data_IF_913616833842
#
_entry.id   IF_913616833842
#
_cell.length_a   1.000
_cell.length_b   1.000
_cell.length_c   1.000
_cell.angle_alpha   90.00
_cell.angle_beta   90.00
_cell.angle_gamma   90.00
#
_symmetry.space_group_name_H-M   'P 1'
#
loop_
_entity.id
_entity.type
_entity.pdbx_description
1 polymer ?
#
# COMPACT_ATOMS: atom_id res chain seq x y z
N UNK A 1 -17.71 1.48 -6.29
CA UNK A 1 -17.11 2.96 -6.00
C UNK A 1 -17.37 3.57 -7.55
N UNK A 2 -18.02 4.51 -7.66
CA UNK A 2 -18.19 5.40 -8.38
C UNK A 2 -16.71 6.05 -9.09
N UNK A 3 -16.31 5.51 -10.41
CA UNK A 3 -15.55 6.88 -11.17
C UNK A 3 -16.06 7.96 -11.87
N UNK A 4 -15.17 9.29 -11.73
CA UNK A 4 -16.12 10.51 -12.28
C UNK A 4 -15.05 10.66 -13.39
N UNK A 5 -15.63 10.69 -14.68
CA UNK A 5 -15.12 11.53 -15.76
C UNK A 5 -15.54 12.66 -16.22
N UNK A 6 -14.44 13.75 -16.47
CA UNK A 6 -14.91 14.95 -17.23
C UNK A 6 -15.17 15.11 -18.53
N UNK A 7 -15.63 16.34 -18.18
CA UNK A 7 -15.85 16.74 -19.72
C UNK A 7 -14.78 17.00 -20.65
N UNK A 8 -14.41 17.28 -22.29
CA UNK A 8 -13.12 17.40 -22.22
C UNK A 8 -13.36 18.84 -23.21
N UNK A 9 -13.15 19.25 -22.21
CA UNK A 9 -12.96 21.49 -21.81
C UNK A 9 -11.75 21.76 -21.97
N UNK A 10 -10.83 20.78 -21.38
CA UNK A 10 -9.40 21.41 -21.61
C UNK A 10 -8.56 19.99 -21.55
N UNK A 11 -6.98 20.04 -22.45
CA UNK A 11 -6.13 19.06 -22.54
C UNK A 11 -6.46 17.85 -21.43
N UNK A 12 -6.32 18.83 -20.15
CA UNK A 12 -5.50 18.26 -18.93
C UNK A 12 -7.46 17.28 -18.04
N UNK A 13 -8.12 17.82 -18.84
CA UNK A 13 -9.52 17.44 -18.42
C UNK A 13 -9.57 16.02 -19.14
N UNK A 14 -9.72 16.12 -20.43
CA UNK A 14 -9.97 15.04 -21.67
C UNK A 14 -10.06 13.81 -21.05
N UNK A 15 -8.38 12.98 -20.95
CA UNK A 15 -8.36 11.80 -20.18
C UNK A 15 -8.30 11.73 -18.62
N UNK A 16 -8.82 13.12 -17.68
CA UNK A 16 -9.35 12.76 -16.39
C UNK A 16 -10.39 11.72 -15.81
N UNK A 17 -10.03 10.70 -15.27
CA UNK A 17 -10.30 9.87 -14.02
C UNK A 17 -10.38 9.98 -12.88
N UNK A 18 -11.24 9.95 -12.19
CA UNK A 18 -10.57 10.06 -10.70
C UNK A 18 -11.61 9.12 -9.95
N UNK A 19 -11.64 9.23 -8.29
CA UNK A 19 -12.63 8.27 -7.98
C UNK A 19 -13.68 9.82 -7.51
N UNK A 20 -15.06 9.39 -7.27
CA UNK A 20 -15.73 10.16 -6.69
C UNK A 20 -16.65 10.63 -5.49
N UNK A 21 -15.61 9.79 -4.50
CA UNK A 21 -15.55 10.08 -3.02
C UNK A 21 -16.76 9.25 -2.58
N UNK A 22 -17.66 8.46 -3.31
CA UNK A 22 -19.13 8.53 -2.34
C UNK A 22 -18.61 7.37 -0.83
N UNK A 23 -17.77 7.07 -0.73
CA UNK A 23 -17.95 6.28 0.39
C UNK A 23 -16.85 7.02 1.33
N UNK A 24 -16.96 8.62 1.38
CA UNK A 24 -16.09 9.28 2.19
C UNK A 24 -17.24 9.56 2.97
N UNK A 25 -17.65 9.60 4.24
CA UNK A 25 -18.31 9.83 5.29
C UNK A 25 -17.97 11.19 6.31
N UNK A 26 -16.85 11.85 6.01
CA UNK A 26 -16.22 12.77 6.57
C UNK A 26 -14.91 13.60 5.88
N UNK A 27 -15.17 14.84 6.07
CA UNK A 27 -13.25 15.46 5.26
C UNK A 27 -12.18 15.80 6.53
N UNK A 28 -13.30 16.11 8.11
CA UNK A 28 -12.34 16.65 8.51
C UNK A 28 -11.60 15.08 9.53
N UNK A 29 -10.17 14.97 9.40
CA UNK A 29 -9.51 13.91 10.54
C UNK A 29 -9.90 13.94 11.87
N UNK A 30 -9.33 13.54 12.58
CA UNK A 30 -9.00 13.15 13.90
C UNK A 30 -7.74 14.23 14.36
N UNK A 31 -8.23 15.11 15.28
CA UNK A 31 -6.81 15.66 15.07
C UNK A 31 -6.00 14.78 16.55
N UNK A 32 -6.35 14.44 17.08
CA UNK A 32 -5.35 13.32 18.13
C UNK A 32 -4.19 12.67 17.62
N UNK A 33 -4.82 11.98 16.69
CA UNK A 33 -4.32 10.83 15.48
C UNK A 33 -3.65 11.56 14.36
N UNK A 34 -3.08 12.59 14.41
CA UNK A 34 -2.52 13.88 13.19
C UNK A 34 -0.47 13.69 13.44
N UNK A 35 -0.30 13.62 12.52
CA UNK A 35 1.38 13.58 12.67
C UNK A 35 1.80 14.85 11.76
N UNK A 36 2.16 15.73 11.64
CA UNK A 36 3.57 16.26 10.96
C UNK A 36 4.17 15.48 9.99
N UNK A 37 4.08 15.42 8.60
CA UNK A 37 4.73 14.59 7.27
C UNK A 37 5.98 15.70 7.29
N UNK A 38 6.95 15.83 7.44
CA UNK A 38 8.20 16.53 6.63
C UNK A 38 8.77 16.16 5.46
N UNK A 39 8.71 16.62 4.47
CA UNK A 39 9.02 16.15 3.38
C UNK A 39 10.98 15.95 3.35
N UNK A 40 11.27 14.99 2.91
CA UNK A 40 12.91 14.93 2.91
C UNK A 40 13.86 15.26 1.35
N UNK A 41 12.87 15.22 0.26
CA UNK A 41 13.15 15.29 -0.60
C UNK A 41 13.83 14.55 -1.29
N UNK A 42 13.82 12.92 -0.85
CA UNK A 42 14.38 11.91 -1.42
C UNK A 42 16.02 11.45 -0.42
N UNK A 43 16.17 12.20 0.40
CA UNK A 43 17.36 12.25 1.11
C UNK A 43 17.37 11.18 2.26
N UNK A 44 18.39 10.65 2.87
CA UNK A 44 18.38 9.75 4.00
C UNK A 44 18.86 10.45 5.02
N UNK A 45 18.61 10.03 6.65
CA UNK A 45 19.20 10.12 7.64
C UNK A 45 20.80 11.14 7.60
N UNK A 46 21.66 11.09 6.79
CA UNK A 46 22.97 11.31 6.22
C UNK A 46 22.80 12.59 5.46
N UNK A 47 21.36 12.85 4.82
CA UNK A 47 21.19 14.14 4.18
C UNK A 47 21.52 13.70 2.49
N UNK A 48 22.45 12.30 2.61
CA UNK A 48 22.33 11.84 0.71
C UNK A 48 21.59 11.22 0.15
N UNK A 49 21.16 11.81 -0.84
CA UNK A 49 20.18 11.65 -2.20
C UNK A 49 19.99 10.21 -2.39
N UNK A 50 18.75 8.98 -1.43
CA UNK A 50 18.57 8.35 -2.26
C UNK A 50 17.88 7.99 -2.93
N UNK A 51 16.59 8.08 -3.27
CA UNK A 51 15.62 8.51 -4.09
C UNK A 51 15.55 9.72 -4.72
N UNK A 52 15.65 9.92 -6.12
CA UNK A 52 15.65 11.39 -6.80
C UNK A 52 14.11 11.24 -7.50
N UNK A 53 13.98 12.65 -7.79
CA UNK A 53 12.85 13.33 -8.24
C UNK A 53 11.77 12.99 -7.35
N UNK A 54 12.25 13.10 -5.81
CA UNK A 54 10.91 13.90 -5.11
C UNK A 54 11.36 14.92 -4.67
N UNK A 55 10.21 15.50 -4.46
CA UNK A 55 9.71 16.87 -3.68
C UNK A 55 8.79 17.79 -3.95
N UNK A 56 8.69 18.72 -3.95
CA UNK A 56 7.32 20.19 -3.99
C UNK A 56 6.07 19.56 -4.40
N UNK A 57 5.49 18.51 -3.37
CA UNK A 57 4.19 18.41 -3.69
C UNK A 57 3.71 19.08 -2.54
N UNK A 58 2.58 18.98 -2.14
CA UNK A 58 1.42 19.37 -1.39
C UNK A 58 1.81 19.10 -0.30
N UNK A 59 1.39 20.01 1.13
CA UNK A 59 1.72 19.85 2.32
C UNK A 59 0.75 18.89 2.75
N UNK A 60 1.56 17.74 3.31
CA UNK A 60 0.04 16.30 4.07
C UNK A 60 1.04 16.51 5.15
N UNK A 61 -0.38 15.73 6.50
CA UNK A 61 -0.23 15.47 7.89
C UNK A 61 -0.12 13.72 7.90
N UNK A 62 0.38 13.16 8.52
CA UNK A 62 0.16 11.75 8.69
C UNK A 62 -0.74 11.34 9.33
N UNK A 63 -1.54 10.19 8.97
CA UNK A 63 -2.83 9.45 10.11
C UNK A 63 -1.79 8.42 10.84
N UNK A 64 -2.09 8.49 12.12
CA UNK A 64 -1.35 7.20 13.35
C UNK A 64 -2.46 6.32 12.69
N UNK A 65 -1.71 5.18 11.98
CA UNK A 65 -2.69 3.50 11.81
C UNK A 65 -2.40 2.36 12.39
N UNK A 66 -3.48 1.88 13.17
CA UNK A 66 -2.92 0.97 14.17
C UNK A 66 -2.79 -0.67 12.43
N UNK A 67 -2.05 -0.51 12.71
CA UNK A 67 -1.35 -1.73 11.84
C UNK A 67 -1.16 -3.26 12.85
N UNK A 68 -1.06 -3.08 14.13
CA UNK A 68 -1.28 -3.74 14.92
C UNK A 68 -2.42 -4.86 15.50
N UNK A 69 -3.30 -3.75 15.47
CA UNK A 69 -4.70 -4.06 16.22
C UNK A 69 -4.38 -5.16 17.61
N UNK A 70 -3.63 -4.60 18.34
CA UNK A 70 -3.44 -5.11 19.30
C UNK A 70 -4.48 -4.90 21.13
N UNK A 71 -5.55 -4.29 20.50
CA UNK A 71 -6.87 -4.11 21.56
C UNK A 71 -7.44 -5.29 21.24
N UNK A 72 -7.26 -6.13 22.06
CA UNK A 72 -7.81 -7.93 21.66
C UNK A 72 -9.17 -7.81 22.93
N UNK A 73 -10.10 -8.18 22.33
CA UNK A 73 -11.32 -8.44 22.89
C UNK A 73 -12.25 -7.17 23.05
N UNK A 74 -11.53 -6.33 23.11
CA UNK A 74 -12.39 -4.89 23.04
C UNK A 74 -13.41 -4.37 21.82
N UNK A 75 -14.45 -4.32 21.96
CA UNK A 75 -15.41 -3.92 20.72
C UNK A 75 -14.90 -2.40 20.13
N UNK A 76 -15.16 -2.41 18.87
CA UNK A 76 -14.92 -1.15 18.55
C UNK A 76 -15.82 -0.45 17.92
N UNK A 77 -16.65 0.84 17.80
CA UNK A 77 -17.82 0.77 16.54
C UNK A 77 -17.30 1.84 15.46
N UNK A 78 -17.29 1.58 14.47
CA UNK A 78 -16.86 2.27 13.16
C UNK A 78 -17.43 3.75 13.36
N UNK A 79 -17.28 4.52 12.75
CA UNK A 79 -17.45 6.21 13.18
C UNK A 79 -17.54 6.48 11.72
N UNK A 80 -16.46 6.59 11.69
CA UNK A 80 -16.68 7.66 10.33
C UNK A 80 -15.49 6.95 9.14
N UNK A 81 -15.62 7.02 8.15
CA UNK A 81 -14.55 6.33 6.25
C UNK A 81 -14.08 7.71 5.95
N UNK A 82 -12.64 7.60 5.66
CA UNK A 82 -11.94 8.80 5.56
C UNK A 82 -10.60 8.40 4.63
N UNK A 83 -10.91 10.05 3.87
CA UNK A 83 -9.92 9.97 2.75
C UNK A 83 -8.16 10.41 3.63
N UNK A 84 -7.00 9.54 3.25
CA UNK A 84 -5.84 9.69 3.74
C UNK A 84 -5.22 9.67 2.10
N UNK A 85 -4.41 11.24 2.51
CA UNK A 85 -3.47 11.35 1.09
C UNK A 85 -1.95 10.55 1.42
N UNK A 86 -1.91 9.51 2.20
CA UNK A 86 -0.74 8.95 2.20
C UNK A 86 -0.54 7.94 1.92
N UNK A 87 -2.33 7.55 1.54
CA UNK A 87 -2.38 5.94 1.03
C UNK A 87 -3.09 6.11 -0.23
N UNK A 88 -3.57 4.43 -0.81
CA UNK A 88 -4.53 4.58 -1.91
C UNK A 88 -5.78 3.94 -1.32
N UNK A 89 -5.43 3.71 0.01
CA UNK A 89 -7.19 2.86 0.44
C UNK A 89 -7.44 3.68 1.62
N UNK A 90 -8.66 3.88 1.85
CA UNK A 90 -9.76 4.63 2.77
C UNK A 90 -8.98 4.18 3.94
N UNK A 91 -9.47 5.11 4.98
CA UNK A 91 -9.44 4.91 6.41
C UNK A 91 -10.79 4.42 7.19
N UNK A 92 -10.68 4.02 8.34
CA UNK A 92 -11.93 3.96 9.16
C UNK A 92 -11.81 4.49 10.38
N UNK A 93 -12.56 5.12 10.93
CA UNK A 93 -11.98 5.66 12.58
C UNK A 93 -12.56 4.63 13.32
N UNK A 94 -12.11 4.56 14.09
CA UNK A 94 -12.97 3.24 15.52
C UNK A 94 -12.73 4.03 16.79
N UNK A 95 -14.15 3.88 17.83
CA UNK A 95 -14.22 4.48 18.77
C UNK A 95 -14.27 2.89 19.58
N UNK A 96 -13.65 2.64 20.12
CA UNK A 96 -13.73 1.54 21.16
C UNK A 96 -14.40 1.89 21.95
N UNK A 97 -14.71 0.83 22.82
CA UNK A 97 -15.86 0.89 24.47
C UNK A 97 -14.82 1.73 25.51
N UNK A 98 -13.83 1.49 25.53
CA UNK A 98 -12.86 2.44 26.22
C UNK A 98 -12.64 3.82 26.09
N UNK A 99 -13.24 4.19 25.32
CA UNK A 99 -13.18 5.74 24.81
C UNK A 99 -12.19 6.00 23.86
N UNK A 100 -11.31 4.87 23.75
CA UNK A 100 -9.76 4.86 22.83
C UNK A 100 -10.42 5.16 21.32
N UNK A 101 -9.73 6.31 20.51
CA UNK A 101 -9.68 6.47 19.26
C UNK A 101 -8.80 5.69 18.23
N UNK A 102 -8.40 4.96 17.28
CA UNK A 102 -7.98 4.87 16.18
C UNK A 102 -8.29 4.84 14.55
N UNK A 103 -7.63 4.79 13.91
CA UNK A 103 -7.51 4.55 12.08
C UNK A 103 -6.99 3.21 11.95
N UNK A 104 -8.02 2.85 11.57
CA UNK A 104 -7.44 1.16 10.43
C UNK A 104 -7.89 1.68 9.47
N UNK A 105 -7.04 0.69 8.02
CA UNK A 105 -7.25 0.79 6.81
C UNK A 105 -8.64 0.00 7.21
N UNK A 106 -9.45 0.64 5.98
CA UNK A 106 -11.07 0.74 5.44
C UNK A 106 -11.23 -1.20 4.95
N UNK A 107 -11.77 -1.80 5.37
CA UNK A 107 -11.93 -2.95 4.52
C UNK A 107 -13.03 -2.68 3.76
N UNK A 108 -12.89 -3.19 1.99
CA UNK A 108 -13.78 -2.95 1.41
C UNK A 108 -15.34 -3.54 1.96
N UNK A 109 -16.69 -2.57 2.16
CA UNK A 109 -17.95 -2.50 2.05
C UNK A 109 -18.27 -2.25 3.83
N UNK A 110 -17.19 -1.86 4.63
CA UNK A 110 -17.45 -1.71 5.62
C UNK A 110 -18.64 -0.66 5.79
N UNK A 111 -19.36 -0.57 6.89
CA UNK A 111 -20.14 0.49 7.03
C UNK A 111 -20.06 1.19 8.52
N UNK A 112 -20.17 2.76 9.10
CA UNK A 112 -20.61 3.61 9.70
C UNK A 112 -21.19 2.81 10.52
N UNK A 113 -21.26 2.39 12.18
CA UNK A 113 -21.55 2.02 12.92
C UNK A 113 -21.57 0.50 13.42
N UNK A 114 -21.50 -0.55 12.14
CA UNK A 114 -20.31 -1.80 11.95
C UNK A 114 -19.60 -1.67 13.63
N UNK A 115 -19.79 -3.20 14.51
CA UNK A 115 -18.74 -3.62 15.25
C UNK A 115 -18.04 -3.63 14.17
N UNK A 116 -16.32 -4.17 15.00
CA UNK A 116 -15.27 -4.64 14.72
C UNK A 116 -14.89 -5.00 16.25
N UNK A 117 -14.14 -6.33 16.20
CA UNK A 117 -13.32 -7.14 16.91
C UNK A 117 -11.98 -7.22 17.22
N UNK A 118 -10.93 -7.54 17.78
CA UNK A 118 -9.80 -7.82 17.07
C UNK A 118 -9.35 -8.81 18.43
N UNK A 119 -8.64 -10.51 18.04
CA UNK A 119 -8.54 -10.94 19.48
C UNK A 119 -8.38 -12.34 18.74
N UNK A 120 -8.04 -13.80 19.48
CA UNK A 120 -7.98 -14.48 19.81
C UNK A 120 -9.62 -14.66 19.97
N UNK A 121 -10.04 -16.00 19.16
CA UNK A 121 -11.64 -16.72 19.89
C UNK A 121 -12.60 -15.68 19.01
N UNK A 122 -12.41 -14.62 18.25
CA UNK A 122 -13.55 -13.86 17.05
C UNK A 122 -14.01 -14.13 16.58
N UNK A 123 -14.92 -13.69 15.75
CA UNK A 123 -15.68 -14.10 14.99
C UNK A 123 -15.54 -13.72 13.25
N UNK A 124 -14.85 -14.42 12.51
CA UNK A 124 -14.30 -14.28 11.23
C UNK A 124 -14.95 -13.46 10.27
N UNK A 125 -15.48 -12.29 10.92
CA UNK A 125 -16.57 -11.04 10.53
C UNK A 125 -15.78 -10.41 9.37
N UNK A 126 -16.10 -9.68 8.27
CA UNK A 126 -15.61 -8.54 7.70
C UNK A 126 -14.99 -7.35 8.67
N UNK A 127 -13.63 -7.15 8.63
CA UNK A 127 -13.05 -6.05 9.52
C UNK A 127 -12.37 -6.97 10.69
N UNK A 128 -12.65 -7.78 11.56
CA UNK A 128 -12.16 -8.19 12.32
C UNK A 128 -10.82 -9.01 12.38
N UNK A 129 -9.65 -8.83 13.24
CA UNK A 129 -8.79 -9.00 13.06
C UNK A 129 -8.28 -10.16 13.78
N UNK A 130 -7.84 -11.50 13.40
CA UNK A 130 -7.67 -12.52 14.09
C UNK A 130 -6.39 -13.76 13.85
N UNK A 131 -5.75 -13.81 14.94
CA UNK A 131 -4.87 -15.01 14.50
C UNK A 131 -5.12 -16.04 13.44
N UNK A 132 -4.08 -15.93 12.09
CA UNK A 132 -4.36 -16.94 11.38
C UNK A 132 -4.87 -18.18 11.14
N UNK A 133 -4.17 -18.72 11.95
CA UNK A 133 -4.90 -19.90 12.68
C UNK A 133 -5.94 -20.61 12.96
N UNK A 134 -7.10 -18.99 13.23
CA UNK A 134 -8.33 -19.46 13.11
C UNK A 134 -9.56 -18.95 12.56
N UNK A 135 -8.68 -18.24 11.19
CA UNK A 135 -9.21 -17.71 10.32
C UNK A 135 -9.99 -18.98 9.62
N UNK A 136 -10.97 -19.28 8.71
CA UNK A 136 -11.50 -20.10 7.67
C UNK A 136 -10.34 -20.44 6.92
N UNK A 137 -10.38 -21.78 6.00
CA UNK A 137 -9.45 -21.46 4.52
C UNK A 137 -10.53 -20.90 3.73
N UNK A 138 -9.77 -20.73 2.72
CA UNK A 138 -10.30 -19.99 1.48
C UNK A 138 -10.33 -18.85 1.89
N UNK A 139 -10.81 -18.07 2.84
CA UNK A 139 -10.70 -16.62 3.14
C UNK A 139 -10.32 -15.86 2.73
N UNK A 140 -10.99 -14.56 2.46
CA UNK A 140 -9.56 -13.01 2.03
C UNK A 140 -9.22 -12.44 3.04
N UNK A 141 -8.35 -12.10 3.03
CA UNK A 141 -7.62 -11.24 4.25
C UNK A 141 -6.33 -10.56 3.73
N UNK A 142 -6.59 -9.25 4.53
CA UNK A 142 -5.41 -8.52 4.31
C UNK A 142 -4.73 -7.65 5.45
N UNK A 143 -4.17 -7.02 5.86
CA UNK A 143 -3.13 -6.40 6.64
C UNK A 143 -2.77 -7.31 7.51
N UNK A 144 -1.67 -8.28 6.63
CA UNK A 144 -1.35 -9.50 7.20
C UNK A 144 0.35 -9.38 7.79
N UNK A 145 0.56 -9.43 9.14
CA UNK A 145 1.46 -9.58 9.76
C UNK A 145 2.62 -10.30 8.94
N UNK A 146 4.09 -10.24 9.25
CA UNK A 146 4.91 -11.38 8.83
C UNK A 146 5.52 -11.86 9.82
N UNK A 147 5.67 -11.20 11.47
CA UNK A 147 6.23 -11.87 12.43
C UNK A 147 5.35 -11.85 13.34
N UNK A 148 4.56 -12.17 14.48
CA UNK A 148 3.45 -12.27 15.30
C UNK A 148 3.70 -10.49 16.48
N UNK A 149 2.75 -9.43 16.30
CA UNK A 149 3.25 -8.54 17.18
C UNK A 149 3.59 -7.37 16.34
N UNK A 150 3.83 -7.81 14.85
CA UNK A 150 4.77 -6.69 14.56
C UNK A 150 3.89 -5.91 13.55
N UNK A 151 2.62 -6.17 13.43
CA UNK A 151 2.56 -5.25 12.71
C UNK A 151 1.67 -5.61 10.73
N UNK A 152 0.69 -5.13 10.63
CA UNK A 152 0.31 -6.23 8.88
C UNK A 152 1.47 -5.22 8.21
N UNK A 153 1.89 -5.89 7.20
CA UNK A 153 2.70 -5.25 6.28
C UNK A 153 2.56 -5.49 5.04
N UNK A 154 1.59 -7.16 4.60
CA UNK A 154 1.10 -7.20 3.55
C UNK A 154 0.36 -7.30 3.14
N UNK A 155 -0.52 -6.84 2.11
CA UNK A 155 -1.91 -6.40 1.62
C UNK A 155 -2.51 -5.14 2.04
N UNK A 156 -2.12 -3.88 2.15
CA UNK A 156 -2.77 -2.66 2.18
C UNK A 156 -2.81 -1.74 1.80
N UNK A 157 -2.49 -2.21 0.72
CA UNK A 157 -2.67 -0.91 -1.01
C UNK A 157 -4.54 -0.88 -1.26
N UNK A 158 -4.54 -0.22 -1.74
CA UNK A 158 -6.16 -0.09 -2.20
C UNK A 158 -6.54 -1.49 -2.98
N UNK A 159 -7.29 -1.89 -2.94
CA UNK A 159 -7.52 -3.74 -3.39
C UNK A 159 -7.36 -4.59 -3.30
N UNK A 160 -5.63 -4.42 -2.79
CA UNK A 160 -5.37 -5.41 -2.36
C UNK A 160 -5.67 -6.58 -1.46
N UNK A 161 -5.57 -7.68 -1.28
CA UNK A 161 -5.95 -8.76 -0.67
C UNK A 161 -5.22 -9.98 -0.79
N UNK A 162 -4.80 -11.02 -0.08
CA UNK A 162 -4.62 -12.45 0.06
C UNK A 162 -5.38 -13.58 0.38
N UNK A 163 -5.38 -14.83 0.01
CA UNK A 163 -5.85 -15.85 0.40
C UNK A 163 -5.23 -16.46 0.98
N UNK A 164 -6.19 -16.95 1.70
CA UNK A 164 -5.81 -18.38 2.83
C UNK A 164 -5.92 -19.52 2.55
N UNK A 165 -4.64 -20.17 1.45
CA UNK A 165 -4.95 -21.84 0.80
C UNK A 165 -5.07 -22.77 1.89
N UNK A 166 -4.25 -23.05 2.86
CA UNK A 166 -4.25 -23.85 3.38
C UNK A 166 -3.22 -23.50 4.83
N UNK A 167 -3.22 -24.78 6.18
CA UNK A 167 -2.55 -24.96 7.28
C UNK A 167 -1.67 -25.80 7.55
N UNK A 168 -0.06 -26.12 7.47
CA UNK A 168 0.42 -26.73 8.02
C UNK A 168 1.37 -26.62 9.18
N UNK A 169 0.96 -27.42 10.13
CA UNK A 169 1.62 -27.12 11.62
C UNK A 169 1.25 -26.12 11.95
N UNK A 170 2.59 -25.34 12.38
CA UNK A 170 2.27 -23.94 12.71
C UNK A 170 2.69 -22.87 11.55
N UNK A 171 2.31 -23.06 10.00
CA UNK A 171 2.21 -22.51 9.37
C UNK A 171 1.50 -22.72 8.63
N UNK A 172 0.85 -20.95 8.15
CA UNK A 172 0.17 -20.94 7.17
C UNK A 172 0.36 -20.75 5.87
N UNK A 173 -0.39 -21.44 4.68
CA UNK A 173 0.05 -21.09 3.02
C UNK A 173 -1.00 -20.00 2.78
N UNK A 174 -0.29 -18.89 2.58
CA UNK A 174 -0.97 -17.73 1.54
C UNK A 174 -0.97 -17.53 0.53
N UNK A 175 -1.70 -17.39 -0.48
CA UNK A 175 -1.41 -16.88 -1.87
C UNK A 175 -1.34 -15.36 -1.63
N UNK A 176 -0.64 -14.66 -1.82
CA UNK A 176 0.10 -13.22 -2.10
C UNK A 176 -0.67 -12.21 -3.16
N UNK A 177 -0.76 -10.82 -3.49
CA UNK A 177 -1.24 -10.51 -4.40
C UNK A 177 -0.59 -10.18 -5.78
N UNK A 178 0.81 -10.65 -5.39
CA UNK A 178 1.94 -10.88 -6.24
C UNK A 178 1.65 -12.19 -7.10
N UNK A 179 0.58 -12.83 -6.60
CA UNK A 179 0.76 -14.27 -6.92
C UNK A 179 1.69 -15.15 -6.42
N UNK A 180 2.65 -15.05 -5.27
CA UNK A 180 3.66 -15.55 -4.84
C UNK A 180 2.85 -16.50 -3.80
N UNK A 181 3.37 -17.51 -3.58
CA UNK A 181 2.47 -18.51 -2.50
C UNK A 181 3.51 -18.31 -1.05
N UNK A 182 2.80 -17.96 0.03
CA UNK A 182 4.21 -17.95 0.53
C UNK A 182 3.43 -18.45 2.14
N UNK A 183 4.73 -19.11 2.90
CA UNK A 183 4.15 -19.34 4.46
C UNK A 183 3.94 -18.58 5.62
N UNK A 184 3.79 -18.32 6.22
CA UNK A 184 3.59 -17.41 7.50
C UNK A 184 3.04 -18.10 8.80
N UNK A 185 3.45 -17.77 9.75
CA UNK A 185 3.37 -18.16 10.90
C UNK A 185 1.71 -18.35 11.59
N UNK A 186 1.09 -18.89 11.78
CA UNK A 186 -0.19 -18.92 12.04
C UNK A 186 -0.62 -18.20 13.61
N UNK A 187 0.34 -17.90 14.41
CA UNK A 187 0.33 -16.78 15.35
C UNK A 187 0.17 -15.51 14.94
N UNK A 188 1.03 -15.36 13.67
CA UNK A 188 0.51 -13.63 12.75
C UNK A 188 -1.02 -13.45 12.62
N UNK A 189 -1.16 -11.92 13.00
CA UNK A 189 -2.46 -11.70 12.71
C UNK A 189 -3.03 -10.81 11.36
N UNK A 190 -4.22 -11.19 10.93
CA UNK A 190 -4.56 -10.44 9.86
C UNK A 190 -6.23 -10.19 10.07
N UNK A 191 -6.20 -9.49 9.03
CA UNK A 191 -8.07 -8.58 9.14
C UNK A 191 -8.67 -9.39 7.82
N UNK A 192 -9.56 -9.76 7.86
CA UNK A 192 -10.67 -10.40 7.59
C UNK A 192 -10.99 -10.03 6.19
N UNK A 193 -11.24 -9.36 5.19
CA UNK A 193 -11.69 -9.27 3.83
C UNK A 193 -10.45 -8.77 2.84
N UNK A 194 -10.66 -7.72 1.57
CA UNK A 194 -10.64 -6.71 0.77
C UNK A 194 -10.27 -5.92 1.49
N UNK A 195 -9.18 -4.89 0.99
CA UNK A 195 -8.64 -3.64 1.01
C UNK A 195 -9.53 -2.54 0.10
N UNK A 196 -10.12 -1.48 1.25
CA UNK A 196 -10.99 -0.74 0.22
C UNK A 196 -10.43 0.82 -1.25
N UNK A 197 -11.21 1.23 -1.80
CA UNK A 197 -10.73 1.72 -3.02
C UNK A 197 -10.52 1.01 -3.73
N UNK A 198 -11.05 -0.45 -4.39
CA UNK A 198 -10.15 -1.41 -5.43
C UNK A 198 -10.30 -0.25 -6.67
N UNK A 199 -11.00 0.06 -6.80
CA UNK A 199 -11.09 1.33 -8.32
C UNK A 199 -9.75 2.31 -8.62
N UNK A 200 -8.81 1.98 -7.54
CA UNK A 200 -8.02 3.27 -7.69
C UNK A 200 -7.21 3.33 -8.64
N UNK A 201 -6.52 2.18 -9.20
CA UNK A 201 -5.72 1.48 -10.22
C UNK A 201 -6.13 1.84 -11.93
N UNK A 202 -7.85 2.15 -11.68
CA UNK A 202 -8.53 2.89 -13.06
C UNK A 202 -7.87 4.29 -13.00
N UNK A 203 -7.78 5.28 -12.17
CA UNK A 203 -7.64 6.69 -12.06
C UNK A 203 -6.91 6.93 -13.00
N UNK A 204 -6.87 8.11 -14.06
CA UNK A 204 -6.34 8.72 -14.89
C UNK A 204 -5.90 10.47 -14.13
N UNK A 205 -4.20 10.46 -14.09
CA UNK A 205 -4.28 11.73 -13.61
C UNK A 205 -4.44 12.95 -14.68
N UNK A 206 -4.56 12.50 -16.29
CA UNK A 206 -4.85 13.53 -17.10
C UNK A 206 -3.99 14.79 -17.50
N UNK A 207 -2.76 14.51 -16.46
CA UNK A 207 -1.82 15.82 -17.07
C UNK A 207 -0.93 15.63 -15.82
N UNK A 208 0.71 16.38 -16.05
CA UNK A 208 1.89 16.29 -15.81
C UNK A 208 1.84 17.10 -13.72
N UNK A 209 1.18 18.24 -14.12
CA UNK A 209 1.25 19.08 -13.00
C UNK A 209 -0.07 18.29 -11.60
N UNK A 210 -0.41 17.29 -12.03
CA UNK A 210 -1.06 16.58 -10.63
C UNK A 210 0.22 15.47 -10.18
N UNK A 211 0.92 15.25 -11.09
CA UNK A 211 2.16 14.54 -10.62
C UNK A 211 3.22 14.96 -9.61
N UNK A 212 3.26 16.55 -10.13
CA UNK A 212 3.97 17.29 -9.49
C UNK A 212 3.54 17.96 -8.10
N UNK A 213 2.00 17.85 -7.79
CA UNK A 213 1.35 17.96 -6.60
C UNK A 213 1.48 16.80 -5.67
N UNK A 214 1.92 15.57 -6.07
CA UNK A 214 1.93 14.24 -5.64
C UNK A 214 3.42 14.02 -5.06
N UNK A 215 4.41 15.27 -4.91
CA UNK A 215 5.76 15.24 -4.71
C UNK A 215 6.33 14.74 -5.69
N UNK A 216 6.37 14.30 -7.22
CA UNK A 216 7.07 13.87 -8.10
C UNK A 216 7.55 14.39 -9.23
N UNK A 217 9.04 14.98 -9.29
CA UNK A 217 9.50 15.66 -10.38
C UNK A 217 9.72 14.76 -11.03
N UNK A 218 9.82 15.84 -12.65
CA UNK A 218 9.78 15.60 -14.08
C UNK A 218 11.57 14.16 -13.65
N UNK A 219 11.42 12.97 -14.63
CA UNK A 219 12.33 12.02 -14.98
C UNK A 219 13.34 12.37 -16.14
N UNK A 220 14.47 12.74 -16.24
CA UNK A 220 14.98 12.10 -17.52
C UNK A 220 15.70 11.38 -17.69
N UNK A 221 15.73 10.70 -18.92
CA UNK A 221 15.88 8.95 -19.35
C UNK A 221 17.57 8.92 -19.16
N UNK A 222 18.58 7.55 -19.17
CA UNK A 222 19.77 7.77 -18.92
C UNK A 222 20.36 8.10 -20.54
N UNK A 223 20.01 7.60 -21.93
CA UNK A 223 20.22 7.98 -22.79
C UNK A 223 20.41 9.66 -22.98
N UNK A 224 19.56 10.66 -22.10
CA UNK A 224 19.67 12.11 -22.67
C UNK A 224 20.62 12.58 -21.58
N UNK A 225 21.68 11.91 -20.81
CA UNK A 225 22.82 12.46 -20.20
C UNK A 225 24.31 12.38 -20.58
N UNK A 226 25.24 12.80 -20.14
CA UNK A 226 26.45 12.77 -20.20
C UNK A 226 26.93 11.29 -19.73
N UNK A 227 28.34 10.88 -20.34
CA UNK A 227 28.28 9.19 -20.10
C UNK A 227 29.29 8.90 -19.02
N UNK A 228 29.71 10.19 -17.91
CA UNK A 228 29.62 10.56 -16.48
C UNK A 228 28.48 10.38 -15.58
N UNK A 229 27.05 10.72 -15.85
CA UNK A 229 26.33 11.02 -14.87
C UNK A 229 25.29 9.03 -15.32
N UNK A 230 25.42 8.71 -16.59
CA UNK A 230 24.67 7.59 -16.88
C UNK A 230 25.90 6.86 -18.13
N UNK A 231 25.57 5.17 -17.74
CA UNK A 231 26.15 4.63 -18.56
C UNK A 231 25.82 4.49 -20.01
N UNK A 232 24.31 4.99 -19.60
CA UNK A 232 23.75 4.86 -21.32
C UNK A 232 23.91 6.32 -22.03
N UNK A 233 24.71 7.17 -21.45
CA UNK A 233 24.98 8.83 -21.97
C UNK A 233 25.65 8.89 -22.96
N UNK A 234 25.75 10.09 -24.12
CA UNK A 234 27.07 10.46 -24.70
C UNK A 234 26.37 9.94 -26.01
N UNK A 235 27.20 10.30 -26.96
CA UNK A 235 27.01 10.13 -28.44
C UNK A 235 26.92 11.37 -28.77
N UNK A 236 26.65 11.54 -30.31
CA UNK A 236 26.41 12.70 -31.46
C UNK A 236 24.81 12.17 -31.72
N UNK A 237 24.03 13.31 -30.94
CA UNK A 237 22.82 13.61 -31.71
C UNK A 237 21.92 12.33 -31.13
N UNK A 238 20.93 11.62 -31.13
CA UNK A 238 19.80 10.56 -30.68
C UNK A 238 20.75 9.26 -30.98
N UNK A 239 21.61 8.76 -29.82
CA UNK A 239 22.39 7.52 -29.64
C UNK A 239 21.34 6.24 -29.06
N UNK A 240 20.93 5.63 -29.44
CA UNK A 240 20.35 4.47 -28.83
C UNK A 240 21.01 3.81 -27.30
N UNK A 241 22.53 4.00 -27.17
CA UNK A 241 22.93 3.69 -25.92
C UNK A 241 23.38 2.12 -25.23
N UNK A 242 22.97 1.60 -26.06
CA UNK A 242 23.35 -0.14 -26.29
C UNK A 242 22.06 -0.75 -25.30
N UNK A 243 22.85 -2.01 -24.66
CA UNK A 243 22.37 -2.77 -23.76
C UNK A 243 21.55 -1.65 -22.85
N UNK A 244 20.55 -1.98 -22.22
CA UNK A 244 19.65 -1.31 -21.47
C UNK A 244 20.02 -1.58 -20.02
N UNK A 245 20.60 -0.57 -19.51
CA UNK A 245 21.32 -0.34 -18.00
C UNK A 245 20.75 0.63 -16.74
N UNK A 246 20.98 0.29 -15.87
CA UNK A 246 20.71 1.05 -14.78
C UNK A 246 22.00 2.29 -14.90
N UNK A 247 21.60 3.35 -13.85
CA UNK A 247 22.69 4.22 -13.09
C UNK A 247 24.43 3.42 -12.75
N UNK A 248 23.90 2.41 -11.91
CA UNK A 248 24.70 1.48 -11.61
C UNK A 248 25.29 0.48 -12.11
N UNK A 249 25.06 0.31 -13.75
CA UNK A 249 25.74 -0.55 -14.68
C UNK A 249 24.94 -1.74 -14.67
N UNK A 250 23.99 -2.44 -13.78
CA UNK A 250 23.34 -3.06 -13.98
C UNK A 250 22.44 -3.58 -14.64
N UNK A 251 22.25 -4.65 -15.84
CA UNK A 251 21.30 -4.54 -16.49
C UNK A 251 19.70 -4.18 -16.11
N UNK A 252 19.15 -3.44 -17.22
CA UNK A 252 17.48 -3.14 -16.63
C UNK A 252 16.70 -4.24 -17.03
N UNK A 253 17.27 -4.99 -18.07
CA UNK A 253 15.78 -6.09 -18.25
C UNK A 253 16.26 -7.81 -18.39
N UNK A 254 15.84 -8.61 -17.96
CA UNK A 254 16.26 -9.69 -17.55
C UNK A 254 16.80 -10.32 -16.30
N UNK A 255 17.36 -9.37 -15.63
CA UNK A 255 18.36 -9.46 -14.78
C UNK A 255 18.03 -9.49 -13.20
N UNK A 256 18.24 -10.58 -12.73
CA UNK A 256 17.30 -11.28 -11.37
C UNK A 256 17.92 -10.76 -10.35
N UNK A 257 17.54 -9.39 -9.84
CA UNK A 257 18.05 -9.20 -8.72
C UNK A 257 18.17 -9.35 -7.16
N UNK A 258 17.04 -10.42 -6.90
CA UNK A 258 17.20 -10.88 -5.72
C UNK A 258 18.21 -11.73 -5.77
N UNK A 259 19.01 -11.65 -4.16
CA UNK A 259 20.01 -12.18 -3.98
C UNK A 259 19.45 -14.19 -3.59
N UNK A 260 20.27 -15.45 -4.57
CA UNK A 260 19.78 -16.49 -4.43
C UNK A 260 19.66 -17.07 -2.81
N UNK A 261 20.59 -16.62 -2.09
CA UNK A 261 21.00 -17.04 -0.49
C UNK A 261 20.52 -16.15 0.38
N UNK A 262 18.75 -15.76 0.29
CA UNK A 262 18.11 -15.08 1.04
C UNK A 262 17.57 -15.55 2.12
N UNK A 263 17.20 -16.06 3.37
CA UNK A 263 16.96 -16.48 4.32
C UNK A 263 14.99 -16.57 4.09
N UNK A 264 14.56 -15.55 3.34
CA UNK A 264 13.33 -15.29 3.22
C UNK A 264 12.57 -16.08 1.87
N UNK A 265 13.81 -17.18 1.42
CA UNK A 265 13.48 -17.82 0.22
C UNK A 265 12.92 -18.96 0.77
N UNK A 266 13.05 -19.54 1.70
CA UNK A 266 12.70 -20.75 2.30
C UNK A 266 11.03 -20.70 3.00
N UNK A 267 10.48 -20.06 3.10
CA UNK A 267 8.98 -19.09 3.05
C UNK A 267 8.35 -19.50 1.59
N UNK A 268 9.23 -19.06 0.91
CA UNK A 268 8.34 -19.33 -0.65
C UNK A 268 7.93 -20.59 -1.11
N UNK A 269 6.74 -20.96 -0.91
CA UNK A 269 6.70 -22.25 -1.48
C UNK A 269 6.27 -22.25 -3.11
N UNK A 270 5.50 -21.49 -3.66
CA UNK A 270 5.64 -20.88 -5.48
C UNK A 270 5.70 -19.49 -5.70
N UNK A 271 6.28 -19.34 -6.53
CA UNK A 271 6.54 -18.22 -7.68
C UNK A 271 5.53 -18.02 -8.52
N UNK A 272 4.84 -16.59 -8.77
CA UNK A 272 4.32 -16.70 -10.22
C UNK A 272 5.70 -16.72 -11.44
N UNK A 273 4.60 -18.05 -11.70
CA UNK A 273 5.16 -18.53 -13.22
C UNK A 273 5.55 -16.96 -13.84
N UNK A 274 6.27 -16.58 -15.01
CA UNK A 274 5.88 -15.25 -15.96
C UNK A 274 5.73 -15.76 -16.86
#
# INVERSE_FOLDING_TARGET
MALKKYKPVTPGQRFKVISAYDDITTSKPEKSLLCPKRSTGGRNNSGKMTIRYRGGGHKQMYRIIDFKRNKDGVPATVKTIEYDPNRSARIALLFYADGEKRYIVAPHGIKVGQQIVSGAGVAPDLGNCLPIGEIPLGSIIHNIEMRPGQGGKIARSAGSYAQLMSRDGRYAIIKLPSGETRMILCACKATVGIVSNGDHSLEVSGKAGRTRWLGRRPRNRGVVMNPVDHPMGGGEGRASGGNPRSRNGMPAKGYKTRRPKKNSNQFIVERKKK
#
